data_IF_454213266774
#
_entry.id   IF_454213266774
#
_cell.length_a   1.000
_cell.length_b   1.000
_cell.length_c   1.000
_cell.angle_alpha   90.00
_cell.angle_beta   90.00
_cell.angle_gamma   90.00
#
_symmetry.space_group_name_H-M   'P 1'
#
loop_
_entity.id
_entity.type
_entity.pdbx_description
1 polymer ?
#
# COMPACT_ATOMS: atom_id res chain seq x y z
N UNK A 1 9.24 -9.96 16.92
CA UNK A 1 9.08 -8.86 15.47
C UNK A 1 9.15 -7.48 16.08
N UNK A 2 10.41 -6.80 14.97
CA UNK A 2 10.38 -5.29 14.69
C UNK A 2 8.97 -4.62 14.33
N UNK A 3 8.81 -3.42 15.14
CA UNK A 3 7.79 -2.66 14.43
C UNK A 3 8.37 -2.03 13.11
N UNK A 4 7.47 -2.23 12.26
CA UNK A 4 7.27 -1.21 10.71
C UNK A 4 6.79 0.35 10.71
N UNK A 5 7.92 1.05 11.35
CA UNK A 5 6.97 2.45 11.42
C UNK A 5 7.59 3.09 10.31
N UNK A 6 6.56 3.91 9.61
CA UNK A 6 6.54 4.75 8.45
C UNK A 6 5.90 6.40 9.29
N UNK A 7 6.57 7.40 9.05
CA UNK A 7 5.72 9.37 9.53
C UNK A 7 5.52 9.48 8.28
N UNK A 8 4.00 10.13 8.36
CA UNK A 8 3.21 10.68 7.55
C UNK A 8 3.89 12.12 7.81
N UNK A 9 3.37 13.23 7.09
CA UNK A 9 3.84 14.70 6.44
C UNK A 9 3.73 15.43 8.16
N UNK A 10 2.64 15.05 8.83
CA UNK A 10 2.24 15.50 10.20
C UNK A 10 2.85 15.23 11.48
N UNK A 11 4.06 14.32 11.10
CA UNK A 11 4.85 13.47 11.92
C UNK A 11 4.31 12.61 12.88
N UNK A 12 3.26 11.79 12.31
CA UNK A 12 2.82 10.67 12.49
C UNK A 12 3.61 9.66 13.01
N UNK A 13 3.82 8.86 13.12
CA UNK A 13 4.45 7.23 13.40
C UNK A 13 3.13 6.60 13.05
N UNK A 14 3.31 5.36 11.96
CA UNK A 14 2.75 4.53 12.07
C UNK A 14 3.21 3.11 12.12
N UNK A 15 2.65 2.36 12.96
CA UNK A 15 3.29 1.24 13.06
C UNK A 15 2.05 -0.13 12.14
N UNK A 16 2.93 -0.42 10.56
CA UNK A 16 1.98 -1.19 9.70
C UNK A 16 2.77 -2.47 9.55
N UNK A 17 1.34 -3.59 9.29
CA UNK A 17 1.76 -5.27 9.08
C UNK A 17 3.10 -5.44 8.18
N UNK A 18 2.81 -4.85 6.92
CA UNK A 18 3.72 -4.48 5.99
C UNK A 18 3.71 -3.55 5.07
N UNK A 19 4.90 -3.14 4.17
CA UNK A 19 5.40 -2.05 2.91
C UNK A 19 6.05 -2.65 2.38
N UNK A 20 5.46 -2.70 1.12
CA UNK A 20 6.57 -2.62 -0.27
C UNK A 20 7.24 -1.95 -0.53
N UNK A 21 8.88 -1.89 -0.66
CA UNK A 21 9.47 -1.43 -0.72
C UNK A 21 10.41 -1.71 -2.10
N UNK A 22 10.88 -0.33 -2.68
CA UNK A 22 11.90 -0.80 -3.87
C UNK A 22 13.84 -0.59 -3.17
N UNK A 23 14.23 -1.33 -3.06
CA UNK A 23 16.03 -1.44 -2.68
C UNK A 23 15.46 -1.53 -1.36
N UNK A 24 14.70 -1.90 -0.36
CA UNK A 24 14.46 -2.31 1.32
C UNK A 24 15.01 -3.86 1.40
N UNK A 25 15.88 -3.51 2.73
CA UNK A 25 16.41 -4.93 3.22
C UNK A 25 15.94 -4.99 4.56
N UNK A 26 15.99 -5.87 5.43
CA UNK A 26 15.85 -6.23 7.03
C UNK A 26 16.71 -5.22 8.08
N UNK A 27 17.64 -4.51 7.08
CA UNK A 27 18.14 -3.41 8.25
C UNK A 27 18.23 -2.03 7.66
N UNK A 28 17.50 -1.74 6.14
CA UNK A 28 17.46 -0.59 5.79
C UNK A 28 16.11 -0.33 4.97
N UNK A 29 15.69 1.00 5.21
CA UNK A 29 14.83 1.56 4.49
C UNK A 29 14.62 1.63 3.38
N UNK A 30 13.74 0.91 2.22
CA UNK A 30 13.88 1.20 0.82
C UNK A 30 12.74 2.59 0.36
N UNK A 31 12.53 2.38 -0.72
CA UNK A 31 11.22 3.42 -1.73
C UNK A 31 9.95 2.79 -1.31
N UNK A 32 9.09 3.60 -0.60
CA UNK A 32 8.08 2.61 -0.26
C UNK A 32 6.97 3.08 -1.89
N UNK A 33 6.90 1.40 -2.36
CA UNK A 33 5.31 1.76 -3.21
C UNK A 33 3.89 1.33 -2.43
N UNK A 34 3.77 0.76 -1.67
CA UNK A 34 2.61 0.25 -1.32
C UNK A 34 2.42 0.20 0.79
N UNK A 35 1.43 0.77 0.62
CA UNK A 35 1.11 0.47 2.30
C UNK A 35 0.53 -0.48 2.89
N UNK A 36 0.11 -1.39 3.85
CA UNK A 36 -0.77 -2.25 3.68
C UNK A 36 -0.79 -2.35 5.99
N UNK A 37 -2.32 -2.66 5.63
CA UNK A 37 -3.18 -2.56 7.37
C UNK A 37 -3.62 -4.38 6.83
N UNK A 38 -3.67 -5.14 7.94
CA UNK A 38 -3.97 -6.70 7.98
C UNK A 38 -5.14 -6.77 8.99
N UNK A 39 -6.05 -7.68 9.39
CA UNK A 39 -6.88 -8.14 10.52
C UNK A 39 -7.81 -8.80 10.59
N UNK A 40 -8.10 -10.00 11.53
CA UNK A 40 -8.97 -10.59 11.36
C UNK A 40 -9.94 -10.26 12.91
N UNK A 41 -11.76 -10.46 12.04
CA UNK A 41 -12.28 -10.00 13.33
C UNK A 41 -13.77 -10.92 12.92
N UNK A 42 -14.05 -11.54 14.48
CA UNK A 42 -14.97 -12.45 14.40
C UNK A 42 -15.88 -11.75 14.53
N UNK A 43 -16.48 -10.61 15.01
CA UNK A 43 -17.93 -9.61 14.91
C UNK A 43 -17.94 -8.20 14.27
N UNK A 44 -18.92 -8.11 14.12
CA UNK A 44 -19.76 -6.99 13.01
C UNK A 44 -19.42 -5.52 13.71
N UNK A 45 -19.12 -5.63 15.04
CA UNK A 45 -19.84 -4.23 15.90
C UNK A 45 -18.66 -3.44 15.78
N UNK A 46 -18.81 -2.13 15.68
CA UNK A 46 -18.23 -1.45 15.31
C UNK A 46 -17.26 -1.39 13.87
N UNK A 47 -18.05 -2.12 12.61
CA UNK A 47 -16.77 -2.25 11.71
C UNK A 47 -16.86 -1.12 11.07
N UNK A 48 -17.51 -0.14 11.06
CA UNK A 48 -17.32 1.45 10.09
C UNK A 48 -16.40 2.24 10.60
N UNK A 49 -16.16 2.39 12.34
CA UNK A 49 -15.36 2.97 12.73
C UNK A 49 -13.89 2.35 12.72
N UNK A 50 -14.04 1.36 12.40
CA UNK A 50 -12.73 0.66 12.48
C UNK A 50 -12.18 0.95 11.17
N UNK A 51 -13.14 0.72 9.84
CA UNK A 51 -12.17 0.82 8.57
C UNK A 51 -12.32 2.13 8.89
N UNK A 52 -13.08 3.27 8.97
CA UNK A 52 -12.32 4.89 9.27
C UNK A 52 -10.50 4.76 9.83
N UNK A 53 -10.57 4.50 11.35
CA UNK A 53 -9.55 3.95 11.70
C UNK A 53 -8.20 3.57 11.07
N UNK A 54 -8.63 2.70 10.34
CA UNK A 54 -7.62 1.67 9.43
C UNK A 54 -7.50 2.48 8.63
N UNK A 55 -8.09 3.14 7.30
CA UNK A 55 -8.69 4.15 6.03
C UNK A 55 -7.47 5.33 6.37
N UNK A 56 -7.60 5.53 7.80
CA UNK A 56 -7.08 7.15 8.26
C UNK A 56 -5.60 6.95 8.87
N UNK A 57 -4.91 5.63 8.74
CA UNK A 57 -3.87 5.42 8.81
C UNK A 57 -2.75 5.67 7.55
N UNK A 58 -3.72 4.73 6.71
CA UNK A 58 -2.86 4.64 5.12
C UNK A 58 -3.37 5.62 4.52
N UNK A 59 -4.07 6.64 4.39
CA UNK A 59 -4.15 7.49 3.49
C UNK A 59 -3.38 8.77 3.53
N UNK A 60 -3.08 9.06 4.49
CA UNK A 60 -1.50 10.49 5.23
C UNK A 60 -0.34 9.46 4.20
N UNK A 61 0.00 8.09 4.16
CA UNK A 61 1.33 7.69 3.53
C UNK A 61 1.19 7.98 1.80
N UNK A 62 0.13 8.20 1.12
CA UNK A 62 -0.06 8.59 -0.24
C UNK A 62 0.33 10.15 -0.61
N UNK A 63 -0.12 11.03 0.21
CA UNK A 63 0.18 11.99 0.50
C UNK A 63 1.77 12.40 0.52
N UNK A 64 2.11 11.50 1.98
CA UNK A 64 3.71 12.06 2.32
C UNK A 64 4.55 11.40 0.97
N UNK A 65 4.51 10.45 0.22
CA UNK A 65 5.50 9.40 -0.01
C UNK A 65 5.05 9.54 -1.97
N UNK A 66 5.79 10.05 -2.90
CA UNK A 66 5.11 10.32 -4.60
C UNK A 66 5.35 9.05 -5.18
N UNK A 67 5.88 8.51 -4.28
CA UNK A 67 6.31 6.92 -5.22
C UNK A 67 5.29 5.54 -4.41
N UNK A 68 4.62 6.07 -3.64
CA UNK A 68 3.26 5.02 -3.09
C UNK A 68 2.01 5.08 -4.09
N UNK A 69 1.69 4.08 -4.89
CA UNK A 69 0.78 3.80 -5.42
C UNK A 69 -0.04 2.88 -5.22
N UNK A 70 -0.21 1.63 -4.33
CA UNK A 70 -1.31 1.33 -3.60
C UNK A 70 -1.45 1.55 -2.28
N UNK A 71 -2.74 1.66 -1.87
CA UNK A 71 -2.92 1.07 -0.13
C UNK A 71 -3.86 0.08 -0.04
N UNK A 72 -3.34 -0.72 0.98
CA UNK A 72 -4.26 -1.96 0.70
C UNK A 72 -4.55 -2.30 1.85
N UNK A 73 -6.21 -3.16 2.24
CA UNK A 73 -6.52 -3.60 3.50
C UNK A 73 -6.81 -5.52 3.20
N UNK A 74 -6.24 -6.21 3.88
CA UNK A 74 -6.17 -7.19 4.36
C UNK A 74 -7.31 -7.87 5.14
N UNK A 75 -8.35 -7.94 5.01
CA UNK A 75 -9.49 -8.27 5.99
C UNK A 75 -10.04 -9.63 5.77
N UNK A 76 -9.93 -10.11 6.88
CA UNK A 76 -10.82 -11.73 6.93
C UNK A 76 -11.27 -11.27 8.21
N UNK A 77 -12.48 -12.63 8.27
CA UNK A 77 -13.54 -12.46 9.26
C UNK A 77 -15.03 -11.63 9.13
N UNK A 78 -16.03 -10.72 10.22
CA UNK A 78 -17.10 -10.01 10.06
C UNK A 78 -16.78 -8.78 9.54
N UNK A 79 -17.08 -8.36 8.39
CA UNK A 79 -16.71 -7.16 7.57
C UNK A 79 -17.68 -6.43 6.86
N UNK A 80 -18.88 -5.34 7.65
CA UNK A 80 -19.77 -4.87 6.63
C UNK A 80 -19.83 -4.24 5.99
N UNK A 81 -21.02 -4.56 4.93
CA UNK A 81 -20.55 -3.64 3.69
C UNK A 81 -20.60 -2.57 3.32
N UNK A 82 -21.14 -2.12 4.18
CA UNK A 82 -20.96 -0.44 4.28
C UNK A 82 -19.31 -0.08 4.99
N UNK A 83 -18.95 -0.90 5.56
CA UNK A 83 -17.29 -0.74 5.94
C UNK A 83 -16.87 -0.70 4.92
N UNK A 84 -16.69 -1.95 4.01
CA UNK A 84 -16.39 -2.02 3.11
C UNK A 84 -16.14 -0.94 1.79
N UNK A 85 -17.38 -0.36 1.24
CA UNK A 85 -17.38 0.37 0.53
C UNK A 85 -16.87 1.79 0.89
N UNK A 86 -17.20 2.00 2.55
CA UNK A 86 -16.08 3.17 2.61
C UNK A 86 -14.65 2.91 2.58
N UNK A 87 -13.82 1.73 2.32
CA UNK A 87 -12.42 1.69 2.26
C UNK A 87 -12.39 1.91 0.59
N UNK A 88 -13.11 1.36 0.01
CA UNK A 88 -12.86 1.90 -1.36
C UNK A 88 -13.62 2.87 -1.89
N UNK A 89 -14.18 3.35 -1.03
CA UNK A 89 -14.06 4.86 -1.63
C UNK A 89 -13.42 6.20 -1.63
N UNK A 90 -12.41 5.47 -0.59
CA UNK A 90 -10.88 6.30 -0.08
C UNK A 90 -10.28 5.97 -0.54
N UNK A 91 -10.35 4.73 -2.05
CA UNK A 91 -9.20 4.51 -3.06
C UNK A 91 -8.08 3.61 -2.68
N UNK A 92 -8.62 2.87 -1.56
CA UNK A 92 -8.05 1.81 -0.88
C UNK A 92 -8.54 0.06 -1.83
N UNK A 93 -7.30 -0.76 -2.00
CA UNK A 93 -7.58 -1.88 -2.26
C UNK A 93 -7.74 -2.52 -1.27
N UNK A 94 -8.87 -3.06 -1.18
CA UNK A 94 -9.80 -4.21 -0.20
C UNK A 94 -9.59 -5.87 -0.89
N UNK A 95 -9.04 -6.38 -0.03
CA UNK A 95 -8.89 -8.18 0.02
C UNK A 95 -9.74 -8.79 1.25
N UNK A 96 -10.98 -8.74 0.76
CA UNK A 96 -11.80 -9.98 1.86
C UNK A 96 -11.95 -10.85 1.85
N UNK A 97 -12.19 -11.74 2.74
CA UNK A 97 -12.41 -13.10 2.83
C UNK A 97 -13.26 -13.24 3.93
N UNK A 98 -14.80 -13.88 3.98
CA UNK A 98 -15.66 -13.90 4.54
C UNK A 98 -15.45 -15.00 6.02
N UNK A 99 -15.91 -14.82 7.01
CA UNK A 99 -15.32 -15.62 8.41
C UNK A 99 -16.11 -17.05 8.26
N UNK A 100 -16.86 -17.27 7.39
CA UNK A 100 -17.76 -18.37 7.02
C UNK A 100 -16.75 -19.17 6.27
N UNK A 101 -16.18 -18.93 5.52
CA UNK A 101 -15.24 -19.49 4.43
C UNK A 101 -13.47 -19.51 5.19
N UNK A 102 -13.47 -18.70 6.51
CA UNK A 102 -11.80 -18.94 6.76
C UNK A 102 -12.40 -20.18 8.13
N UNK A 103 -13.75 -19.80 8.50
CA UNK A 103 -13.63 -20.92 9.65
C UNK A 103 -13.72 -22.30 8.80
N UNK A 104 -14.41 -22.32 7.75
CA UNK A 104 -14.62 -23.52 6.86
C UNK A 104 -13.36 -24.20 6.21
N UNK A 105 -12.79 -23.71 6.02
CA UNK A 105 -10.98 -24.05 5.75
C UNK A 105 -10.73 -24.93 6.89
N UNK A 106 -10.66 -24.24 8.09
CA UNK A 106 -10.34 -24.66 9.71
C UNK A 106 -10.60 -25.97 9.99
N UNK A 107 -11.96 -25.66 9.88
CA UNK A 107 -13.17 -26.93 10.27
C UNK A 107 -12.75 -28.06 9.08
N UNK A 108 -12.63 -28.21 8.04
CA UNK A 108 -12.22 -29.60 7.12
C UNK A 108 -10.90 -30.20 7.05
N UNK A 109 -9.79 -28.92 7.85
CA UNK A 109 -8.55 -29.73 8.43
C UNK A 109 -8.69 -29.83 9.67
N UNK A 110 -9.45 -30.65 9.90
CA UNK A 110 -9.96 -30.72 11.59
C UNK A 110 -9.83 -29.69 12.46
N UNK A 111 -9.42 -28.71 12.36
CA UNK A 111 -9.39 -27.69 13.83
C UNK A 111 -10.50 -26.29 13.88
N UNK A 112 -11.38 -26.76 13.81
CA UNK A 112 -12.48 -26.06 14.43
C UNK A 112 -11.84 -24.38 14.86
N UNK A 113 -12.37 -23.56 14.64
CA UNK A 113 -12.12 -22.12 15.15
C UNK A 113 -12.79 -21.23 15.62
N UNK A 114 -13.84 -22.05 15.11
CA UNK A 114 -15.32 -20.82 15.63
C UNK A 114 -16.17 -21.52 16.72
N UNK A 115 -16.58 -20.26 17.39
CA UNK A 115 -18.04 -20.56 18.24
C UNK A 115 -18.43 -19.80 18.62
N UNK A 116 -19.74 -20.10 19.22
CA UNK A 116 -20.28 -18.88 20.00
C UNK A 116 -20.26 -17.50 20.68
N UNK A 117 -20.66 -16.45 20.64
CA UNK A 117 -20.23 -15.39 21.47
C UNK A 117 -20.94 -15.27 22.43
N UNK A 118 -21.72 -16.23 23.20
CA UNK A 118 -22.04 -16.93 24.44
C UNK A 118 -21.58 -17.75 24.86
N UNK A 119 -20.32 -18.19 24.36
CA UNK A 119 -19.95 -19.91 24.68
C UNK A 119 -18.73 -19.17 25.72
N UNK A 120 -19.02 -19.91 26.79
CA UNK A 120 -18.09 -19.57 28.17
C UNK A 120 -16.38 -19.81 28.03
N UNK A 121 -15.55 -19.08 28.82
CA UNK A 121 -14.39 -18.98 28.46
C UNK A 121 -13.37 -20.17 28.85
N UNK A 122 -14.31 -21.58 29.51
CA UNK A 122 -13.59 -22.73 29.60
C UNK A 122 -13.67 -23.28 27.65
N UNK A 123 -14.87 -23.42 27.04
CA UNK A 123 -15.11 -23.30 25.70
C UNK A 123 -14.13 -22.92 24.73
N UNK A 124 -13.85 -21.47 25.14
CA UNK A 124 -12.78 -20.73 24.36
C UNK A 124 -11.40 -20.76 24.32
N UNK A 125 -10.77 -21.35 25.70
CA UNK A 125 -9.95 -21.78 25.95
C UNK A 125 -9.75 -23.35 25.44
N UNK A 126 -10.41 -24.17 25.59
CA UNK A 126 -10.23 -25.82 25.01
C UNK A 126 -10.44 -25.58 23.05
N UNK A 127 -10.81 -24.59 22.64
CA UNK A 127 -10.37 -24.41 20.97
C UNK A 127 -8.88 -23.77 20.61
N UNK A 128 -9.04 -22.93 22.05
CA UNK A 128 -7.25 -22.31 21.97
C UNK A 128 -6.41 -23.56 21.89
N UNK A 129 -6.64 -24.46 23.10
CA UNK A 129 -5.43 -25.19 23.29
C UNK A 129 -5.29 -25.95 22.35
N UNK A 130 -6.61 -26.66 21.96
CA UNK A 130 -6.72 -27.76 20.76
C UNK A 130 -6.36 -27.01 18.80
N UNK A 131 -6.33 -25.78 18.90
CA UNK A 131 -5.19 -25.47 18.25
C UNK A 131 -3.93 -25.35 18.18
N UNK A 132 -3.42 -24.64 19.04
CA UNK A 132 -2.03 -25.03 19.89
C UNK A 132 -1.19 -26.08 19.42
N UNK A 133 -2.15 -27.57 20.10
CA UNK A 133 -1.84 -28.76 19.94
C UNK A 133 -1.38 -29.21 18.63
N UNK A 134 -2.59 -28.56 17.68
CA UNK A 134 -2.55 -29.24 16.45
C UNK A 134 -2.54 -28.29 15.51
N UNK A 135 -1.58 -27.02 15.45
CA UNK A 135 -1.24 -26.57 13.80
C UNK A 135 0.10 -26.44 14.10
N UNK A 136 0.72 -27.31 13.06
CA UNK A 136 1.90 -27.88 13.08
C UNK A 136 2.49 -26.72 11.58
N UNK A 137 3.45 -26.96 10.82
CA UNK A 137 3.71 -26.29 9.67
C UNK A 137 2.88 -27.02 8.29
N UNK A 138 2.83 -28.34 8.61
CA UNK A 138 2.03 -29.06 7.97
C UNK A 138 0.73 -29.05 7.99
N UNK A 139 0.11 -28.64 8.75
CA UNK A 139 -1.58 -28.25 9.52
C UNK A 139 -1.63 -26.89 8.55
N UNK A 140 -0.65 -25.64 8.92
CA UNK A 140 -1.05 -24.84 8.53
C UNK A 140 -1.16 -24.48 6.42
N UNK A 141 -0.24 -25.36 6.08
CA UNK A 141 0.03 -25.51 4.76
C UNK A 141 -1.48 -25.95 4.35
N UNK A 142 -2.04 -27.45 4.75
CA UNK A 142 -2.97 -27.70 4.79
C UNK A 142 -4.43 -26.37 4.80
N UNK A 143 -4.51 -25.93 5.83
CA UNK A 143 -5.48 -24.73 5.90
C UNK A 143 -5.39 -23.85 4.98
N UNK A 144 -4.34 -23.60 4.42
CA UNK A 144 -3.76 -22.22 3.23
C UNK A 144 -4.40 -22.81 2.13
N UNK A 145 -3.79 -24.17 2.13
CA UNK A 145 -4.41 -24.60 0.67
C UNK A 145 -5.59 -24.99 0.04
N UNK A 146 -6.07 -25.08 1.28
CA UNK A 146 -7.94 -25.48 2.03
C UNK A 146 -8.59 -24.01 1.36
N UNK A 147 -8.04 -22.72 1.91
CA UNK A 147 -9.02 -21.21 1.97
C UNK A 147 -8.68 -21.10 0.46
N UNK A 148 -7.28 -21.41 -0.06
CA UNK A 148 -7.15 -21.01 -1.42
C UNK A 148 -8.31 -21.72 -2.88
N UNK A 149 -8.64 -23.37 -2.10
CA UNK A 149 -10.11 -23.85 -2.89
C UNK A 149 -11.00 -23.14 -2.42
N UNK A 150 -11.50 -23.13 -1.42
CA UNK A 150 -12.88 -22.40 -0.79
C UNK A 150 -13.29 -20.69 -1.82
N UNK A 151 -12.29 -20.25 -1.39
CA UNK A 151 -11.63 -18.64 -1.69
C UNK A 151 -11.55 -18.58 -3.85
N UNK A 152 -11.06 -19.37 -4.07
CA UNK A 152 -10.72 -18.88 -5.73
C UNK A 152 -9.23 -18.56 -5.52
N UNK A 153 -8.81 -19.54 -6.34
CA UNK A 153 -7.05 -18.65 -6.63
C UNK A 153 -7.47 -17.72 -7.46
N UNK A 154 -8.29 -17.43 -8.52
CA UNK A 154 -8.61 -16.47 -9.37
C UNK A 154 -8.82 -15.21 -8.13
N UNK A 155 -9.45 -15.05 -7.11
CA UNK A 155 -9.77 -14.03 -6.39
C UNK A 155 -8.35 -13.43 -6.03
N UNK A 156 -7.32 -14.42 -5.24
CA UNK A 156 -5.82 -13.94 -5.06
C UNK A 156 -5.15 -13.23 -6.12
N UNK A 157 -5.09 -14.33 -7.71
CA UNK A 157 -4.57 -13.46 -8.40
C UNK A 157 -5.02 -12.11 -8.97
N UNK A 158 -6.38 -11.96 -9.22
CA UNK A 158 -6.94 -10.41 -9.47
C UNK A 158 -6.49 -9.42 -8.15
N UNK A 159 -6.20 -9.87 -7.01
CA UNK A 159 -5.99 -9.15 -5.95
C UNK A 159 -4.06 -9.13 -6.73
N UNK A 160 -3.41 -9.81 -6.25
CA UNK A 160 -1.72 -9.66 -6.79
C UNK A 160 -1.62 -8.96 -7.60
N UNK A 161 -2.57 -9.46 -9.15
CA UNK A 161 -2.76 -8.49 -10.11
C UNK A 161 -2.94 -7.04 -10.46
N UNK A 162 -3.69 -6.66 -9.23
CA UNK A 162 -4.31 -5.46 -8.72
C UNK A 162 -2.91 -4.14 -8.46
N UNK A 163 -2.30 -5.28 -7.81
CA UNK A 163 -1.32 -4.23 -6.66
C UNK A 163 0.09 -4.56 -7.47
N UNK A 164 0.20 -5.63 -8.55
CA UNK A 164 1.55 -5.16 -9.25
C UNK A 164 1.17 -4.12 -10.47
N UNK A 165 -0.25 -4.04 -10.61
CA UNK A 165 -0.21 -2.74 -11.80
C UNK A 165 -0.04 -1.93 -11.66
N UNK A 166 -0.63 -1.57 -9.96
CA UNK A 166 -0.45 0.01 -9.40
C UNK A 166 1.59 -0.03 -9.16
N UNK A 167 1.90 -0.94 -8.69
CA UNK A 167 3.41 -0.21 -8.27
C UNK A 167 3.91 -0.18 -9.87
N UNK A 168 3.63 -1.05 -10.78
CA UNK A 168 4.68 -1.01 -12.21
C UNK A 168 3.86 0.03 -12.72
N UNK A 169 2.85 1.06 -12.59
CA UNK A 169 2.66 2.76 -13.09
C UNK A 169 3.74 3.45 -13.18
N UNK A 170 4.39 3.43 -14.60
CA UNK A 170 5.59 4.80 -14.41
C UNK A 170 4.83 6.26 -15.09
N UNK A 171 5.64 6.61 -14.37
CA UNK A 171 5.19 8.20 -14.93
C UNK A 171 5.60 8.66 -16.22
N UNK A 172 4.08 9.28 -17.05
CA UNK A 172 4.07 9.87 -18.19
C UNK A 172 4.11 11.19 -18.53
N UNK A 173 3.86 12.34 -17.04
CA UNK A 173 4.11 13.51 -17.13
C UNK A 173 4.67 14.40 -15.95
N UNK A 174 5.63 15.15 -16.00
CA UNK A 174 5.92 16.14 -14.63
C UNK A 174 5.58 17.07 -14.90
N UNK A 175 4.77 18.16 -13.93
CA UNK A 175 4.01 19.45 -13.61
C UNK A 175 4.93 19.95 -12.73
N UNK A 176 5.65 21.26 -13.13
CA UNK A 176 6.59 22.10 -12.10
C UNK A 176 5.97 23.38 -11.84
N UNK A 177 5.62 24.00 -11.13
CA UNK A 177 4.28 25.26 -11.26
C UNK A 177 5.21 26.45 -10.03
N UNK A 178 5.85 27.11 -9.91
CA UNK A 178 6.58 28.03 -9.18
C UNK A 178 4.77 28.64 -8.72
N UNK A 179 5.20 28.80 -7.24
CA UNK A 179 4.18 29.52 -7.00
C UNK A 179 4.02 30.57 -6.78
N UNK A 180 4.51 31.36 -7.56
CA UNK A 180 4.50 33.18 -8.07
C UNK A 180 3.91 33.33 -9.45
N UNK A 181 4.13 32.00 -10.02
CA UNK A 181 4.25 32.57 -11.62
C UNK A 181 2.67 31.92 -12.08
N UNK A 182 2.13 31.14 -11.13
CA UNK A 182 0.82 30.14 -11.26
C UNK A 182 0.53 29.47 -12.25
N UNK A 183 1.41 29.95 -13.64
CA UNK A 183 1.36 28.04 -14.67
C UNK A 183 2.26 27.09 -14.82
N UNK A 184 2.00 25.94 -14.76
CA UNK A 184 3.19 25.08 -14.62
C UNK A 184 4.02 24.82 -15.59
N UNK A 185 4.87 24.24 -15.44
CA UNK A 185 5.75 23.94 -16.76
C UNK A 185 5.68 22.64 -16.88
N UNK A 186 5.74 21.83 -17.99
CA UNK A 186 5.12 20.50 -18.31
C UNK A 186 6.09 19.82 -18.97
N UNK A 187 6.56 18.83 -18.43
CA UNK A 187 8.01 17.93 -18.89
C UNK A 187 7.65 16.26 -19.33
N UNK A 188 7.70 15.89 -20.24
CA UNK A 188 7.19 14.27 -20.65
C UNK A 188 8.70 13.29 -20.77
N UNK A 189 9.82 14.22 -20.05
CA UNK A 189 11.03 13.50 -19.81
C UNK A 189 11.41 13.84 -18.31
N UNK A 190 12.04 12.88 -17.82
CA UNK A 190 12.51 13.02 -16.41
C UNK A 190 13.43 13.66 -16.44
N UNK A 191 14.72 13.53 -17.19
CA UNK A 191 16.30 13.94 -17.32
C UNK A 191 15.93 15.50 -17.40
N UNK A 192 14.74 16.30 -18.20
CA UNK A 192 14.63 17.88 -18.55
C UNK A 192 14.06 17.95 -17.36
N UNK A 193 13.10 17.21 -16.58
CA UNK A 193 12.48 18.21 -15.02
C UNK A 193 13.42 18.14 -14.01
N UNK A 194 14.48 16.97 -14.12
CA UNK A 194 15.25 16.99 -12.98
C UNK A 194 16.68 18.11 -13.22
N UNK A 195 16.63 18.70 -14.17
CA UNK A 195 17.82 19.50 -14.76
C UNK A 195 16.95 21.02 -14.72
N UNK A 196 15.78 20.92 -15.07
CA UNK A 196 15.09 21.93 -14.31
C UNK A 196 15.05 22.46 -12.50
N UNK A 197 14.78 21.62 -12.30
CA UNK A 197 14.80 21.82 -10.49
C UNK A 197 15.98 21.57 -10.33
N UNK A 198 17.27 21.16 -11.03
CA UNK A 198 18.50 22.06 -10.26
C UNK A 198 19.22 22.80 -10.73
N UNK A 199 18.53 23.25 -11.51
CA UNK A 199 19.32 24.97 -12.41
C UNK A 199 18.38 25.40 -11.83
N UNK A 200 17.06 25.60 -11.12
CA UNK A 200 16.39 26.89 -10.34
C UNK A 200 16.92 26.76 -9.15
N UNK A 201 17.80 25.51 -8.68
CA UNK A 201 18.57 25.48 -7.11
C UNK A 201 19.69 26.04 -7.01
N UNK A 202 20.74 26.21 -8.17
CA UNK A 202 21.86 26.77 -8.06
C UNK A 202 22.17 27.94 -8.09
N UNK A 203 21.06 29.34 -7.95
CA UNK A 203 21.15 30.62 -7.64
C UNK A 203 20.04 31.21 -7.19
N UNK A 204 19.70 30.51 -5.90
CA UNK A 204 19.53 31.02 -4.83
C UNK A 204 19.97 31.54 -3.98
N UNK A 205 21.23 31.85 -4.04
CA UNK A 205 22.09 32.57 -2.90
C UNK A 205 22.51 33.81 -3.43
N UNK A 206 21.51 34.32 -2.68
CA UNK A 206 21.63 36.01 -1.62
C UNK A 206 20.96 36.79 -0.76
N UNK A 207 18.98 36.54 -1.84
CA UNK A 207 18.40 37.92 -1.20
C UNK A 207 17.17 37.86 -1.66
N UNK A 208 16.75 36.86 -1.84
CA UNK A 208 15.40 36.97 -2.94
C UNK A 208 14.46 35.41 -1.92
N UNK A 209 13.11 35.98 -1.49
CA UNK A 209 12.14 34.97 -1.49
C UNK A 209 12.31 33.60 -1.39
N UNK A 210 12.24 32.10 -0.69
CA UNK A 210 11.78 31.40 -0.66
C UNK A 210 10.89 30.19 -1.89
N UNK A 211 11.37 30.63 -2.93
CA UNK A 211 10.65 30.10 -3.91
C UNK A 211 9.85 28.96 -4.05
N UNK A 212 8.63 28.75 -3.98
CA UNK A 212 8.33 27.75 -3.40
C UNK A 212 7.50 26.86 -4.60
N UNK A 213 7.30 25.41 -4.87
CA UNK A 213 6.62 24.56 -5.83
C UNK A 213 5.50 23.83 -5.72
N UNK A 214 4.82 23.95 -6.73
CA UNK A 214 4.16 23.15 -6.50
C UNK A 214 4.53 21.44 -7.78
N UNK A 215 4.54 20.70 -7.23
CA UNK A 215 5.32 19.15 -7.99
C UNK A 215 4.09 18.27 -8.39
N UNK A 216 4.15 17.89 -9.51
CA UNK A 216 2.81 16.98 -9.94
C UNK A 216 3.29 15.86 -10.96
N UNK A 217 2.86 14.33 -10.27
CA UNK A 217 3.17 13.07 -11.37
C UNK A 217 2.26 12.78 -11.48
N UNK A 218 1.73 13.01 -12.95
CA UNK A 218 0.86 12.21 -13.74
C UNK A 218 1.26 10.28 -13.81
N UNK A 219 0.79 9.46 -13.61
CA UNK A 219 1.31 8.06 -13.97
C UNK A 219 0.05 7.26 -15.49
N UNK A 220 1.00 6.79 -15.69
CA UNK A 220 0.15 5.69 -16.67
C UNK A 220 -1.29 5.11 -16.30
N UNK A 221 -1.26 5.19 -15.31
CA UNK A 221 -2.56 4.15 -14.78
C UNK A 221 -3.46 5.61 -14.85
N UNK A 222 -3.29 7.05 -14.78
CA UNK A 222 -3.86 7.72 -14.80
C UNK A 222 -4.24 8.57 -13.18
N UNK A 223 -3.42 7.97 -12.54
CA UNK A 223 -3.29 8.36 -11.35
C UNK A 223 -2.29 9.26 -10.91
N UNK A 224 -2.35 10.42 -9.89
CA UNK A 224 -1.84 11.93 -9.53
C UNK A 224 -1.58 12.08 -8.39
N UNK A 225 0.40 12.13 -8.43
CA UNK A 225 0.46 12.70 -6.83
C UNK A 225 0.95 14.17 -6.91
N UNK A 226 0.43 15.14 -6.42
CA UNK A 226 0.34 16.66 -6.34
C UNK A 226 0.76 16.68 -5.03
N UNK A 227 2.21 17.66 -4.72
CA UNK A 227 2.44 18.34 -3.31
C UNK A 227 2.44 19.87 -3.62
N UNK A 228 2.54 20.83 -3.49
CA UNK A 228 2.16 21.75 -3.09
C UNK A 228 3.36 22.68 -1.83
N UNK A 229 3.73 23.98 -1.92
CA UNK A 229 4.58 24.17 -0.36
C UNK A 229 5.94 23.86 -0.56
N UNK A 230 6.32 22.86 -1.42
CA UNK A 230 7.75 22.04 -1.37
C UNK A 230 9.00 23.05 -1.43
N UNK A 231 9.72 23.45 -0.78
CA UNK A 231 11.19 23.80 -1.02
C UNK A 231 12.07 23.01 -2.47
N UNK A 232 12.55 23.98 -3.19
CA UNK A 232 13.26 23.32 -4.17
C UNK A 232 13.76 21.73 -4.14
N UNK A 233 14.80 21.68 -2.94
CA UNK A 233 14.67 20.57 -2.45
C UNK A 233 14.07 19.16 -2.27
N UNK A 234 13.10 19.88 -1.74
CA UNK A 234 11.83 18.56 -1.38
C UNK A 234 11.14 18.04 -2.86
N UNK A 235 10.98 18.90 -3.20
CA UNK A 235 10.54 18.45 -4.86
C UNK A 235 11.69 17.94 -5.79
N UNK A 236 12.84 17.97 -5.79
CA UNK A 236 13.53 17.66 -6.16
C UNK A 236 14.54 16.39 -5.77
N UNK A 237 14.23 16.13 -4.26
CA UNK A 237 14.05 14.80 -3.46
C UNK A 237 12.62 14.36 -4.18
N UNK A 238 12.07 14.43 -4.59
CA UNK A 238 10.76 13.66 -4.29
C UNK A 238 10.88 13.19 -6.05
N UNK A 239 11.30 13.87 -6.95
CA UNK A 239 11.40 13.78 -8.16
C UNK A 239 12.34 12.03 -8.17
N UNK A 240 13.75 12.79 -7.64
CA UNK A 240 14.78 11.80 -7.40
C UNK A 240 14.04 9.91 -7.46
N UNK A 241 13.29 10.42 -6.15
CA UNK A 241 12.72 9.32 -5.88
C UNK A 241 11.71 8.35 -6.77
N UNK A 242 10.86 9.12 -7.56
CA UNK A 242 9.80 8.81 -8.41
C UNK A 242 10.54 8.63 -9.84
N UNK A 243 11.53 8.88 -10.19
CA UNK A 243 12.59 8.38 -11.01
C UNK A 243 13.28 7.43 -10.96
N UNK A 244 13.80 6.82 -9.74
CA UNK A 244 14.14 5.84 -8.99
C UNK A 244 13.21 4.39 -9.69
N UNK A 245 12.02 4.56 -8.68
CA UNK A 245 10.73 3.82 -9.28
C UNK A 245 10.15 3.24 -10.60
N UNK A 246 10.71 4.37 -11.52
CA UNK A 246 10.48 4.36 -12.47
C UNK A 246 11.22 3.87 -13.76
N UNK A 247 12.55 4.11 -13.70
CA UNK A 247 13.61 3.40 -13.86
C UNK A 247 13.62 2.13 -13.87
N UNK A 248 13.07 0.97 -12.30
CA UNK A 248 13.26 0.41 -11.88
C UNK A 248 11.95 -0.71 -13.03
N UNK A 249 11.26 0.15 -13.02
CA UNK A 249 9.91 -0.31 -14.04
C UNK A 249 10.13 -0.38 -15.34
N UNK A 250 10.67 0.77 -15.85
CA UNK A 250 11.02 0.48 -17.20
C UNK A 250 11.98 -0.81 -17.85
N UNK A 251 13.25 -1.14 -17.11
CA UNK A 251 13.43 -2.39 -17.13
C UNK A 251 12.84 -3.52 -16.64
N UNK A 252 12.24 -3.83 -15.99
CA UNK A 252 11.14 -4.74 -15.52
C UNK A 252 10.59 -5.25 -16.76
N UNK A 253 9.69 -3.64 -17.06
CA UNK A 253 8.85 -4.17 -18.63
C UNK A 253 9.45 -4.66 -19.58
N UNK A 254 11.21 -4.10 -20.21
CA UNK A 254 11.62 -4.50 -21.04
C UNK A 254 12.28 -5.70 -20.86
N UNK A 255 11.91 -6.48 -20.26
CA UNK A 255 12.94 -8.22 -20.02
C UNK A 255 11.64 -8.71 -19.59
N UNK A 256 10.35 -8.35 -19.63
CA UNK A 256 9.07 -9.10 -19.40
C UNK A 256 8.93 -9.18 -21.17
N UNK A 257 9.37 -8.52 -21.99
CA UNK A 257 8.66 -8.30 -23.33
C UNK A 257 9.09 -9.01 -24.29
N UNK A 258 11.03 -9.51 -23.67
CA UNK A 258 11.81 -10.44 -24.84
C UNK A 258 11.45 -11.55 -23.92
N UNK A 259 10.62 -12.15 -22.72
CA UNK A 259 10.45 -13.69 -22.78
C UNK A 259 8.90 -13.39 -22.99
N UNK A 260 8.35 -12.44 -22.94
CA UNK A 260 6.65 -12.99 -23.89
C UNK A 260 7.23 -13.05 -25.70
N UNK A 261 8.37 -12.68 -26.03
CA UNK A 261 8.77 -12.98 -27.33
C UNK A 261 9.01 -14.02 -27.61
N UNK A 262 9.43 -14.78 -26.89
CA UNK A 262 10.27 -16.44 -26.86
C UNK A 262 9.39 -17.46 -26.79
#
# INVERSE_FOLDING_TARGET
MGKIIWSDLEGNDVDYDFVLELGGTESKRGVPLAFFETFWRRGARHSKDKARDDSGKLIPMRDTYPTVRILGIISAGDFTQPAQELVRSRAIDLFYIPKAKICKAWEDCKVPIDYADSASESVKRSIADNVENKLTNAKKKQIHERLISIVGKSVFDSFLQRIVAGIAAVPVEFRVTSVLIGKPIVFNNHEEAEKFLQEKYTHSSAESMMQMFRYEVVFSDGNIFQRADLSSNDALSFHRAVGTVAGYFKIYHANKSIQAKR
#
